data_IF_504973529277
#
_entry.id   IF_504973529277
#
_cell.length_a   1.000
_cell.length_b   1.000
_cell.length_c   1.000
_cell.angle_alpha   90.00
_cell.angle_beta   90.00
_cell.angle_gamma   90.00
#
_symmetry.space_group_name_H-M   'P 1'
#
loop_
_entity.id
_entity.type
_entity.pdbx_description
1 polymer ?
#
# COMPACT_ATOMS: atom_id res chain seq x y z
N UNK A 1 -1.84 -24.01 3.36
CA UNK A 1 -1.33 -22.84 3.34
C UNK A 1 -1.74 -21.61 2.15
N UNK A 2 -2.36 -20.32 2.67
CA UNK A 2 -2.61 -19.52 1.44
C UNK A 2 -1.34 -19.64 0.97
N UNK A 3 -1.41 -19.41 -0.68
CA UNK A 3 -0.42 -18.43 -1.78
C UNK A 3 -0.09 -16.96 -0.95
N UNK A 4 -0.74 -16.38 -0.82
CA UNK A 4 -0.55 -14.26 -0.36
C UNK A 4 -0.80 -14.40 1.23
N UNK A 5 -0.49 -13.41 1.82
CA UNK A 5 -1.10 -12.73 2.97
C UNK A 5 -1.10 -11.49 2.77
N UNK A 6 -2.53 -11.00 3.01
CA UNK A 6 -2.87 -9.65 3.04
C UNK A 6 -2.64 -9.11 3.93
N UNK A 7 -1.67 -7.58 4.43
CA UNK A 7 -1.55 -6.99 5.64
C UNK A 7 -2.39 -6.03 5.39
N UNK A 8 -3.31 -5.41 6.41
CA UNK A 8 -4.06 -4.51 6.35
C UNK A 8 -3.99 -3.84 7.82
N UNK A 9 -3.29 -2.66 8.25
CA UNK A 9 -3.12 -1.99 9.30
C UNK A 9 -4.12 -1.39 9.18
N UNK A 10 -5.38 -0.93 10.53
CA UNK A 10 -6.48 0.03 10.58
C UNK A 10 -6.19 0.67 11.20
N UNK A 11 -6.80 2.17 11.64
CA UNK A 11 -6.72 3.06 12.35
C UNK A 11 -8.10 4.09 12.04
N UNK A 12 -9.44 3.81 13.23
CA UNK A 12 -10.38 4.94 13.16
C UNK A 12 -11.23 4.84 11.65
N UNK A 13 -11.19 3.75 10.94
CA UNK A 13 -11.41 3.72 9.61
C UNK A 13 -12.58 2.66 9.61
N UNK A 14 -13.20 2.33 10.07
CA UNK A 14 -14.75 1.71 10.18
C UNK A 14 -15.35 0.81 8.71
N UNK A 15 -15.45 2.18 8.16
CA UNK A 15 -15.94 2.31 6.74
C UNK A 15 -15.12 2.09 5.35
N UNK A 16 -13.81 2.47 5.73
CA UNK A 16 -12.82 2.44 4.58
C UNK A 16 -12.64 1.02 4.59
N UNK A 17 -12.47 0.48 5.71
CA UNK A 17 -11.65 -1.29 6.13
C UNK A 17 -13.03 -1.85 5.34
N UNK A 18 -14.32 -1.80 5.59
CA UNK A 18 -15.39 -2.18 4.80
C UNK A 18 -15.45 -2.38 3.48
N UNK A 19 -15.41 -1.40 2.84
CA UNK A 19 -14.76 -1.35 1.26
C UNK A 19 -13.86 -1.54 0.85
N UNK A 20 -12.54 -2.20 1.81
CA UNK A 20 -11.39 -2.56 1.22
C UNK A 20 -11.73 -3.95 0.98
N UNK A 21 -12.23 -4.73 2.72
CA UNK A 21 -12.27 -6.28 2.72
C UNK A 21 -13.42 -6.47 1.53
N UNK A 22 -14.80 -5.28 1.29
CA UNK A 22 -15.29 -5.79 0.10
C UNK A 22 -14.98 -5.63 -1.32
N UNK A 23 -14.17 -5.14 -1.40
CA UNK A 23 -13.06 -5.35 -3.16
C UNK A 23 -11.99 -6.50 -2.85
N UNK A 24 -11.70 -6.94 -1.81
CA UNK A 24 -11.13 -8.32 -1.87
C UNK A 24 -11.64 -9.72 -1.85
N UNK A 25 -13.19 -9.49 -1.44
CA UNK A 25 -14.05 -10.37 -2.05
C UNK A 25 -14.61 -10.83 -3.24
N UNK A 26 -13.53 -9.41 -4.22
CA UNK A 26 -13.99 -9.90 -5.63
C UNK A 26 -12.79 -9.82 -6.34
N UNK A 27 -11.68 -10.43 -6.01
CA UNK A 27 -10.64 -10.31 -6.36
C UNK A 27 -10.44 -11.74 -7.44
N UNK A 28 -10.21 -11.78 -8.46
CA UNK A 28 -10.21 -13.10 -9.38
C UNK A 28 -9.16 -14.41 -8.89
N UNK A 29 -8.30 -13.92 -8.03
CA UNK A 29 -7.41 -14.45 -7.19
C UNK A 29 -7.53 -14.88 -6.31
N UNK A 30 -7.95 -16.35 -5.61
CA UNK A 30 -8.43 -16.51 -4.68
C UNK A 30 -7.91 -16.98 -3.30
N UNK A 31 -6.80 -17.36 -2.98
CA UNK A 31 -5.56 -18.66 -2.85
C UNK A 31 -5.09 -17.73 -1.79
N UNK A 32 -5.44 -16.85 -1.03
CA UNK A 32 -4.97 -15.68 0.23
C UNK A 32 -5.66 -15.83 1.59
N UNK A 33 -5.44 -15.08 2.50
CA UNK A 33 -5.90 -14.78 3.83
C UNK A 33 -5.33 -12.96 4.05
N UNK A 34 -6.27 -12.88 4.84
CA UNK A 34 -6.53 -11.91 5.35
C UNK A 34 -6.06 -10.85 6.77
N UNK A 35 -5.15 -10.61 7.11
CA UNK A 35 -4.34 -10.03 8.50
C UNK A 35 -5.20 -8.93 8.43
N UNK A 36 -6.04 -8.56 9.84
CA UNK A 36 -6.64 -7.03 9.88
C UNK A 36 -5.62 -6.78 11.46
N UNK A 37 -4.89 -5.65 11.58
CA UNK A 37 -4.37 -4.94 12.40
C UNK A 37 -5.08 -3.81 12.74
N UNK A 38 -5.69 -3.70 14.00
CA UNK A 38 -6.14 -2.63 14.56
C UNK A 38 -5.29 -1.80 15.34
N UNK A 39 -4.05 -0.89 14.95
CA UNK A 39 -3.34 -0.05 15.43
C UNK A 39 -4.06 0.85 16.26
N UNK A 40 -4.45 0.11 17.77
CA UNK A 40 -5.17 0.80 19.22
C UNK A 40 -6.00 1.81 18.43
N UNK A 41 -6.82 1.99 17.56
CA UNK A 41 -8.32 2.94 17.10
C UNK A 41 -9.30 2.03 17.91
N UNK A 42 -10.35 2.42 17.52
CA UNK A 42 -11.61 2.08 17.51
C UNK A 42 -12.01 0.48 17.30
N UNK A 43 -12.80 -0.17 17.71
CA UNK A 43 -13.15 -1.46 17.51
C UNK A 43 -13.87 -1.94 16.85
N UNK A 44 -12.94 -2.29 15.14
CA UNK A 44 -13.15 -2.60 13.99
C UNK A 44 -13.79 -4.23 14.28
N UNK A 45 -13.92 -5.18 15.16
CA UNK A 45 -14.33 -6.45 15.31
C UNK A 45 -15.55 -6.96 14.59
N UNK A 46 -16.73 -6.07 14.41
CA UNK A 46 -17.72 -5.96 14.07
C UNK A 46 -17.71 -6.44 12.33
N UNK A 47 -17.00 -5.38 12.44
CA UNK A 47 -16.65 -5.35 10.59
C UNK A 47 -15.95 -6.30 10.29
N UNK A 48 -15.04 -6.32 10.51
CA UNK A 48 -13.86 -8.00 10.41
C UNK A 48 -14.90 -9.06 10.54
N UNK A 49 -15.84 -9.50 11.48
CA UNK A 49 -17.03 -10.25 11.69
C UNK A 49 -17.76 -10.54 10.47
N UNK A 50 -17.85 -9.57 9.87
CA UNK A 50 -19.02 -9.73 8.57
C UNK A 50 -18.31 -10.41 7.44
N UNK A 51 -17.17 -10.00 7.30
CA UNK A 51 -16.58 -10.80 6.23
C UNK A 51 -16.31 -12.12 6.63
N UNK A 52 -15.82 -13.02 7.53
CA UNK A 52 -15.39 -14.14 7.81
C UNK A 52 -15.80 -15.30 7.32
N UNK A 53 -17.15 -15.27 6.48
CA UNK A 53 -17.83 -16.48 5.72
C UNK A 53 -17.55 -16.21 4.29
N UNK A 54 -16.51 -15.52 3.94
CA UNK A 54 -16.20 -14.88 2.54
C UNK A 54 -14.71 -14.79 2.61
N UNK A 55 -13.86 -14.46 3.49
CA UNK A 55 -12.64 -14.07 3.55
C UNK A 55 -11.84 -15.06 4.86
N UNK A 56 -10.72 -16.01 4.14
CA UNK A 56 -9.99 -16.22 5.45
C UNK A 56 -9.46 -15.23 6.34
N UNK A 57 -9.73 -14.91 7.04
CA UNK A 57 -9.47 -13.55 7.81
C UNK A 57 -9.29 -13.26 9.43
N UNK A 58 -7.62 -13.12 10.10
CA UNK A 58 -7.29 -12.86 10.90
C UNK A 58 -7.31 -11.38 11.28
N UNK A 59 -7.99 -11.33 12.72
CA UNK A 59 -8.11 -10.05 13.47
C UNK A 59 -7.52 -9.87 14.20
N UNK A 60 -6.82 -8.66 14.64
CA UNK A 60 -5.74 -8.96 15.69
C UNK A 60 -5.81 -7.04 16.38
N UNK A 61 -6.27 -7.24 17.26
CA UNK A 61 -5.97 -5.68 18.21
C UNK A 61 -4.86 -5.29 18.66
N UNK A 62 -4.42 -4.14 18.73
CA UNK A 62 -2.76 -4.12 19.04
C UNK A 62 -2.66 -2.94 20.37
N UNK A 63 -1.77 -3.00 21.28
CA UNK A 63 -1.95 -2.12 22.39
C UNK A 63 -1.25 -0.94 22.17
N UNK A 64 -0.60 -0.53 20.95
CA UNK A 64 -0.48 1.06 20.70
C UNK A 64 -0.63 0.85 18.95
N UNK A 65 -0.84 2.80 18.92
CA UNK A 65 -0.84 3.04 17.42
C UNK A 65 0.52 3.82 17.42
N UNK A 66 1.03 2.38 16.42
CA UNK A 66 2.09 2.74 15.67
C UNK A 66 2.24 1.42 14.19
N UNK A 67 2.29 2.24 13.30
CA UNK A 67 1.75 1.79 12.12
C UNK A 67 3.12 1.03 11.01
N UNK A 68 3.75 1.08 11.73
CA UNK A 68 5.36 0.40 11.12
C UNK A 68 4.87 -1.43 11.79
N UNK A 69 5.30 -0.96 13.17
CA UNK A 69 5.09 -1.93 14.18
C UNK A 69 3.58 -2.92 13.66
N UNK A 70 2.81 -2.49 13.32
CA UNK A 70 1.28 -3.21 12.63
C UNK A 70 1.89 -4.11 12.09
N UNK A 71 2.46 -3.57 10.68
CA UNK A 71 2.70 -4.00 9.51
C UNK A 71 3.58 -5.12 10.02
N UNK A 72 4.86 -4.75 10.69
CA UNK A 72 5.83 -6.06 11.29
C UNK A 72 5.11 -7.17 11.76
N UNK A 73 4.10 -6.87 12.78
CA UNK A 73 3.71 -7.62 13.60
C UNK A 73 2.42 -8.50 12.07
N UNK A 74 2.03 -8.20 11.52
CA UNK A 74 1.13 -8.83 9.97
C UNK A 74 2.27 -9.66 9.59
N UNK A 75 3.52 -8.99 9.42
CA UNK A 75 4.50 -10.19 8.59
C UNK A 75 5.18 -11.10 9.69
N UNK A 76 5.00 -11.12 10.76
CA UNK A 76 5.28 -12.67 11.50
C UNK A 76 3.99 -13.35 11.56
N UNK A 77 2.85 -13.05 11.45
CA UNK A 77 1.14 -13.48 11.56
C UNK A 77 1.06 -14.52 10.08
N UNK A 78 1.83 -14.04 9.18
CA UNK A 78 1.53 -14.31 7.67
C UNK A 78 2.08 -15.63 7.69
N UNK A 79 1.48 -16.56 6.63
CA UNK A 79 1.35 -17.99 6.57
C UNK A 79 1.31 -18.02 4.82
N UNK A 80 1.29 -16.91 4.26
CA UNK A 80 1.73 -17.08 2.91
C UNK A 80 3.05 -16.98 2.38
N UNK A 81 3.14 -17.39 1.27
CA UNK A 81 4.27 -17.36 0.46
C UNK A 81 5.03 -15.93 0.15
N UNK A 82 4.24 -14.99 -0.04
CA UNK A 82 4.04 -14.20 -0.61
C UNK A 82 3.50 -12.71 0.20
N UNK A 83 3.83 -11.99 0.56
CA UNK A 83 2.82 -10.61 1.83
C UNK A 83 2.10 -9.91 0.38
N UNK A 84 1.08 -9.35 0.60
CA UNK A 84 0.47 -8.06 -0.22
C UNK A 84 0.70 -7.27 1.07
N UNK A 85 1.22 -5.78 0.77
CA UNK A 85 0.24 -4.38 1.64
C UNK A 85 -0.66 -3.96 1.14
N UNK A 86 -1.41 -3.62 2.18
CA UNK A 86 -2.64 -2.71 2.04
C UNK A 86 -3.15 -1.98 2.75
N UNK A 87 -3.38 -0.97 2.65
CA UNK A 87 -3.79 0.40 3.70
C UNK A 87 -5.11 -0.01 3.25
N UNK A 88 -5.89 0.65 4.58
CA UNK A 88 -7.56 0.44 4.66
C UNK A 88 -8.36 0.84 3.97
N UNK A 89 -7.52 2.47 3.32
CA UNK A 89 -8.69 3.23 2.43
C UNK A 89 -8.26 3.57 1.43
N UNK A 90 -7.24 2.28 0.24
CA UNK A 90 -7.28 1.75 -0.71
C UNK A 90 -8.36 0.44 -1.36
N UNK A 91 -8.19 0.36 -2.66
CA UNK A 91 -9.16 -0.38 -2.97
C UNK A 91 -8.77 -1.03 -4.37
N UNK A 92 -8.60 -2.20 -4.65
CA UNK A 92 -7.70 -3.23 -5.06
C UNK A 92 -8.54 -3.64 -6.84
N UNK A 93 -8.35 -3.51 -7.89
CA UNK A 93 -9.32 -3.73 -8.47
C UNK A 93 -9.33 -5.37 -8.95
N UNK A 94 -10.54 -6.12 -9.37
CA UNK A 94 -10.94 -7.40 -9.14
C UNK A 94 -9.21 -8.62 -9.85
N UNK A 95 -8.81 -7.75 -10.85
CA UNK A 95 -7.50 -8.57 -11.62
C UNK A 95 -5.92 -8.43 -10.62
N UNK A 96 -6.23 -7.41 -9.91
CA UNK A 96 -5.04 -6.96 -9.17
C UNK A 96 -4.23 -8.23 -8.14
N UNK A 97 -4.66 -9.13 -7.64
CA UNK A 97 -3.86 -10.25 -7.09
C UNK A 97 -3.29 -11.16 -8.21
N UNK A 98 -4.42 -12.07 -9.07
CA UNK A 98 -4.06 -12.49 -10.09
C UNK A 98 -2.82 -12.36 -10.90
N UNK A 99 -2.87 -10.81 -11.05
CA UNK A 99 -1.78 -9.97 -12.15
C UNK A 99 -0.31 -10.09 -11.39
N UNK A 100 -0.62 -9.38 -10.39
CA UNK A 100 1.06 -9.85 -9.05
C UNK A 100 1.49 -10.81 -8.73
N UNK A 101 0.14 -12.05 -8.72
CA UNK A 101 1.13 -13.66 -8.22
C UNK A 101 1.61 -14.09 -9.63
N UNK A 102 1.54 -13.48 -11.02
CA UNK A 102 1.65 -13.99 -11.99
C UNK A 102 3.37 -12.90 -12.24
N UNK A 103 3.08 -11.92 -11.72
CA UNK A 103 4.56 -11.20 -12.01
C UNK A 103 5.87 -11.90 -11.12
N UNK A 104 5.72 -12.28 -9.71
CA UNK A 104 6.12 -13.31 -8.79
C UNK A 104 6.83 -14.29 -9.27
N UNK A 105 5.45 -15.36 -9.94
CA UNK A 105 5.56 -16.42 -10.21
C UNK A 105 7.01 -16.50 -11.73
N UNK A 106 6.38 -15.41 -12.72
CA UNK A 106 7.68 -15.02 -13.86
C UNK A 106 8.67 -14.71 -13.67
N UNK A 107 9.28 -14.51 -11.69
CA UNK A 107 10.50 -14.56 -11.73
C UNK A 107 10.96 -13.38 -10.59
N UNK A 108 9.78 -11.94 -10.67
CA UNK A 108 10.02 -10.79 -9.41
C UNK A 108 10.10 -11.49 -8.35
N UNK A 109 11.04 -10.24 -7.22
CA UNK A 109 11.14 -10.52 -5.98
C UNK A 109 10.05 -9.92 -5.09
N UNK A 110 9.83 -8.55 -5.85
CA UNK A 110 8.45 -7.36 -5.41
C UNK A 110 8.37 -7.12 -6.88
N UNK A 111 6.51 -6.77 -7.07
CA UNK A 111 5.82 -6.22 -7.61
C UNK A 111 4.91 -5.33 -7.33
N UNK A 112 4.82 -3.84 -7.81
CA UNK A 112 3.65 -3.11 -7.55
C UNK A 112 3.32 -2.43 -8.82
N UNK A 113 2.18 -2.00 -8.46
CA UNK A 113 1.49 -1.15 -10.12
C UNK A 113 1.49 0.27 -9.91
N UNK A 114 1.40 1.00 -11.16
CA UNK A 114 0.69 2.23 -10.99
C UNK A 114 -1.08 2.29 -10.68
N UNK A 115 -1.11 3.58 -10.02
CA UNK A 115 -2.22 3.56 -9.42
C UNK A 115 -3.23 4.42 -10.05
N UNK A 116 -4.44 4.71 -9.87
CA UNK A 116 -5.46 5.49 -10.06
C UNK A 116 -5.58 6.34 -8.70
N UNK A 117 -5.27 7.56 -8.67
CA UNK A 117 -5.76 8.11 -7.22
C UNK A 117 -7.31 8.79 -7.47
N UNK A 118 -8.08 8.82 -6.77
CA UNK A 118 -9.13 9.33 -7.13
C UNK A 118 -9.51 10.03 -5.48
N UNK A 119 -10.56 11.13 -6.06
CA UNK A 119 -10.93 12.24 -5.17
C UNK A 119 -12.91 11.26 -4.93
N UNK A 120 -12.73 11.99 -3.62
CA UNK A 120 -14.55 10.94 -3.49
C UNK A 120 -15.32 11.72 -2.39
N UNK A 121 -16.57 11.65 -2.40
CA UNK A 121 -17.19 12.02 -1.20
C UNK A 121 -18.21 10.74 -0.75
N UNK A 122 -18.62 11.62 0.49
CA UNK A 122 -19.21 10.04 1.43
C UNK A 122 -20.91 9.92 0.78
N UNK A 123 -21.28 8.98 0.17
CA UNK A 123 -22.93 8.70 0.31
C UNK A 123 -23.63 7.91 0.87
N UNK A 124 -23.99 8.36 2.61
CA UNK A 124 -24.72 6.57 3.06
C UNK A 124 -23.11 6.32 3.58
N UNK A 125 -23.10 5.13 3.59
CA UNK A 125 -21.79 4.33 3.82
C UNK A 125 -20.79 4.22 3.05
N UNK A 126 -21.10 5.01 1.38
CA UNK A 126 -20.03 4.21 0.72
C UNK A 126 -19.64 5.71 0.13
N UNK A 127 -18.37 5.40 -0.67
CA UNK A 127 -17.53 6.10 -1.21
C UNK A 127 -18.14 6.68 -2.63
N UNK A 128 -18.50 7.35 -3.13
CA UNK A 128 -18.17 8.16 -4.41
C UNK A 128 -17.24 8.79 -5.24
N UNK A 129 -16.82 8.30 -6.02
CA UNK A 129 -15.57 8.81 -6.95
C UNK A 129 -15.91 9.88 -7.95
N UNK A 130 -15.52 10.90 -7.14
CA UNK A 130 -15.67 12.78 -8.09
C UNK A 130 -15.07 12.66 -9.26
N UNK A 131 -14.09 11.89 -8.80
CA UNK A 131 -12.43 12.51 -10.14
C UNK A 131 -11.74 11.50 -9.89
N UNK A 132 -10.57 11.10 -10.93
CA UNK A 132 -9.50 10.08 -10.87
C UNK A 132 -8.38 10.25 -12.23
N UNK A 133 -7.46 9.86 -11.50
CA UNK A 133 -5.91 10.70 -12.44
C UNK A 133 -4.61 9.51 -12.13
N UNK A 134 -4.43 9.19 -12.98
CA UNK A 134 -2.95 7.91 -13.05
C UNK A 134 -2.01 8.88 -12.39
N UNK A 135 -1.56 7.98 -11.36
CA UNK A 135 0.02 7.78 -10.55
C UNK A 135 0.82 6.75 -11.41
N UNK A 136 1.81 6.92 -12.35
CA UNK A 136 2.26 6.22 -12.95
C UNK A 136 3.63 6.51 -13.38
N UNK A 137 4.48 6.45 -12.30
CA UNK A 137 6.11 6.87 -12.54
C UNK A 137 6.65 5.90 -12.67
N UNK A 138 7.45 5.58 -13.78
CA UNK A 138 8.07 4.06 -14.31
C UNK A 138 9.13 4.02 -12.95
N UNK A 139 9.38 2.86 -12.30
CA UNK A 139 10.73 2.53 -11.28
C UNK A 139 12.00 2.81 -11.78
N UNK A 140 12.62 3.41 -11.47
CA UNK A 140 14.40 3.49 -11.90
C UNK A 140 14.80 3.53 -10.40
N UNK A 141 16.03 2.80 -10.44
CA UNK A 141 16.84 2.80 -9.16
C UNK A 141 17.37 4.17 -9.43
N UNK A 142 17.75 4.66 -9.73
CA UNK A 142 18.50 6.45 -9.56
C UNK A 142 17.56 7.30 -8.83
N UNK A 143 16.71 7.29 -9.50
CA UNK A 143 15.11 8.12 -9.60
C UNK A 143 14.76 8.71 -8.13
N UNK A 144 14.47 7.21 -7.81
CA UNK A 144 14.13 6.61 -6.48
C UNK A 144 15.17 7.16 -5.15
N UNK A 145 16.31 7.16 -5.78
CA UNK A 145 16.94 7.59 -4.59
C UNK A 145 16.58 9.70 -4.37
N UNK A 146 16.45 9.80 -5.22
CA UNK A 146 15.79 11.52 -4.83
C UNK A 146 14.62 11.84 -4.38
N UNK A 147 13.59 11.21 -4.67
CA UNK A 147 12.12 10.98 -3.84
C UNK A 147 11.43 9.84 -4.36
N UNK A 148 10.74 9.54 -3.85
CA UNK A 148 9.70 8.00 -3.74
C UNK A 148 8.52 8.48 -4.20
N UNK A 149 8.30 7.51 -5.78
CA UNK A 149 6.94 7.52 -6.31
C UNK A 149 6.46 6.09 -6.19
N UNK A 150 7.35 5.60 -4.88
CA UNK A 150 6.45 4.20 -4.70
C UNK A 150 5.58 3.78 -3.94
N UNK A 151 3.86 3.36 -3.91
CA UNK A 151 2.85 3.29 -3.23
C UNK A 151 3.14 1.97 -2.62
N UNK A 152 3.30 1.89 -1.35
CA UNK A 152 2.91 0.37 -0.95
C UNK A 152 2.29 -0.30 -1.21
N UNK A 153 0.78 0.36 -1.18
CA UNK A 153 -0.70 -0.29 -1.22
C UNK A 153 -0.88 -1.10 -2.39
N UNK A 154 -1.15 -1.96 -1.94
CA UNK A 154 -1.13 -3.00 -3.68
C UNK A 154 0.16 -3.77 -3.84
N UNK A 155 1.07 -3.67 -3.18
CA UNK A 155 2.91 -4.41 -3.23
C UNK A 155 2.69 -5.44 -3.03
N UNK A 156 3.02 -6.32 -3.97
CA UNK A 156 3.42 -8.02 -3.47
C UNK A 156 4.51 -8.57 -3.18
N UNK A 157 5.11 -9.39 -2.97
CA UNK A 157 6.63 -9.47 -2.76
C UNK A 157 7.11 -11.10 -1.70
N UNK A 158 7.51 -11.54 -2.11
CA UNK A 158 8.54 -12.98 -1.61
C UNK A 158 8.72 -12.15 -0.09
N UNK A 159 7.41 -13.15 0.70
CA UNK A 159 8.34 -13.47 2.11
C UNK A 159 9.38 -13.75 2.70
N UNK A 160 10.49 -14.28 1.92
CA UNK A 160 11.89 -14.82 2.21
C UNK A 160 12.39 -13.25 2.11
N UNK A 161 11.83 -12.34 2.03
CA UNK A 161 12.88 -11.10 1.44
C UNK A 161 12.93 -10.39 3.04
N UNK A 162 12.13 -10.53 3.90
CA UNK A 162 12.60 -10.15 5.60
C UNK A 162 13.38 -10.71 5.97
N UNK A 163 13.74 -12.54 5.36
CA UNK A 163 14.45 -13.38 5.81
C UNK A 163 15.64 -12.91 5.56
N UNK A 164 16.28 -11.91 4.54
CA UNK A 164 17.47 -11.12 3.95
C UNK A 164 17.61 -9.93 4.01
N UNK A 165 16.56 -9.17 4.34
CA UNK A 165 16.65 -7.84 4.44
C UNK A 165 15.97 -6.99 6.04
N UNK A 166 15.86 -8.34 6.68
CA UNK A 166 14.55 -7.94 8.30
C UNK A 166 13.54 -7.20 7.76
N UNK A 167 13.10 -6.61 9.14
CA UNK A 167 11.50 -6.30 9.11
C UNK A 167 11.55 -4.61 8.72
N UNK A 168 10.44 -4.36 8.47
CA UNK A 168 10.39 -2.78 7.96
C UNK A 168 10.92 -2.07 9.48
N UNK A 169 11.74 -0.69 8.96
CA UNK A 169 12.28 -0.07 9.82
C UNK A 169 11.71 1.15 10.90
N UNK A 170 11.79 0.92 12.06
CA UNK A 170 10.77 1.72 12.91
C UNK A 170 11.69 2.99 12.91
N UNK A 171 12.61 2.77 12.88
CA UNK A 171 13.22 4.29 12.81
C UNK A 171 13.42 5.08 12.38
N UNK A 172 12.75 4.84 10.36
CA UNK A 172 12.51 6.01 9.94
C UNK A 172 10.81 5.91 9.99
N UNK A 173 10.58 5.66 10.36
CA UNK A 173 8.78 5.67 10.53
C UNK A 173 7.81 6.33 9.97
N UNK A 174 7.99 7.42 9.22
CA UNK A 174 7.22 7.86 8.11
C UNK A 174 7.77 7.63 6.44
N UNK A 175 8.74 6.89 6.84
CA UNK A 175 9.64 6.26 5.23
C UNK A 175 9.37 5.20 4.74
N UNK A 176 9.23 4.48 6.25
CA UNK A 176 9.51 2.95 6.25
C UNK A 176 9.34 2.38 4.77
N UNK A 177 8.43 2.51 3.77
CA UNK A 177 8.10 2.14 2.37
C UNK A 177 9.16 2.56 1.52
N UNK A 178 9.32 3.94 1.26
CA UNK A 178 10.94 4.27 1.03
C UNK A 178 12.60 3.28 1.33
N UNK A 179 12.56 3.30 2.85
CA UNK A 179 13.55 2.47 3.21
C UNK A 179 13.26 0.98 2.75
N UNK A 180 11.86 0.13 2.82
CA UNK A 180 12.14 -1.19 2.02
C UNK A 180 11.97 -0.83 0.33
N UNK A 181 12.02 -0.42 -0.18
CA UNK A 181 11.84 -0.32 -1.10
C UNK A 181 13.65 0.16 -1.80
N UNK A 182 14.02 0.73 -1.22
CA UNK A 182 15.69 1.22 -1.50
C UNK A 182 16.03 -0.31 -1.26
N UNK A 183 15.99 -0.92 -0.33
CA UNK A 183 16.58 -2.16 0.30
C UNK A 183 16.37 -2.98 -0.65
N UNK A 184 15.17 -3.27 -0.79
CA UNK A 184 15.09 -4.12 -1.98
C UNK A 184 15.69 -4.28 -3.62
N UNK A 185 15.18 -2.94 -3.82
CA UNK A 185 16.20 -2.61 -4.83
C UNK A 185 17.55 -3.11 -4.92
N UNK A 186 18.54 -2.72 -4.32
CA UNK A 186 20.02 -2.72 -4.35
C UNK A 186 20.36 -4.34 -4.86
N UNK A 187 19.53 -5.43 -4.42
CA UNK A 187 20.10 -7.10 -4.97
C UNK A 187 18.83 -7.99 -5.10
N UNK A 188 17.51 -7.10 -5.72
CA UNK A 188 16.34 -7.54 -5.86
C UNK A 188 15.90 -7.47 -7.06
N UNK A 189 15.20 -8.26 -7.94
CA UNK A 189 14.35 -7.97 -9.22
C UNK A 189 13.36 -7.27 -8.54
N UNK A 190 12.83 -5.73 -8.91
CA UNK A 190 11.53 -4.92 -8.95
C UNK A 190 10.83 -5.22 -10.48
N UNK A 191 9.69 -5.49 -10.28
CA UNK A 191 8.60 -5.00 -11.56
C UNK A 191 7.50 -4.44 -11.37
N UNK A 192 7.61 -3.13 -12.28
CA UNK A 192 6.76 -2.43 -12.07
C UNK A 192 6.09 -2.38 -13.57
N UNK A 193 5.54 -3.14 -13.92
CA UNK A 193 3.91 -2.79 -14.72
C UNK A 193 3.15 -1.87 -15.27
N UNK A 194 3.31 -1.66 -16.50
CA UNK A 194 2.19 -0.03 -17.07
C UNK A 194 0.98 -0.32 -16.70
N UNK A 195 0.38 -0.76 -15.64
CA UNK A 195 -1.07 -1.15 -15.14
C UNK A 195 -1.48 -0.24 -13.93
N UNK A 196 -2.39 0.36 -13.52
CA UNK A 196 -3.03 0.89 -13.16
C UNK A 196 -4.41 -0.35 -12.25
N UNK A 197 -3.62 -0.83 -11.28
CA UNK A 197 -4.96 -1.55 -10.54
C UNK A 197 -5.08 -1.25 -9.05
N UNK A 198 -4.48 -0.51 -8.59
CA UNK A 198 -4.68 -0.04 -7.17
C UNK A 198 -5.71 1.47 -7.51
N UNK A 199 -6.86 1.14 -6.72
CA UNK A 199 -7.01 2.53 -6.12
C UNK A 199 -6.82 3.54 -5.27
N UNK A 200 -6.04 4.87 -5.35
CA UNK A 200 -5.39 5.17 -4.64
C UNK A 200 -6.33 6.37 -3.67
N UNK A 201 -6.71 6.06 -2.52
CA UNK A 201 -7.80 7.29 -2.48
C UNK A 201 -7.06 8.75 -1.91
N UNK A 202 -7.37 9.77 -2.28
CA UNK A 202 -7.01 10.38 -2.50
C UNK A 202 -7.55 12.39 -1.74
N UNK A 203 -7.62 12.66 -0.49
CA UNK A 203 -8.36 13.59 -0.21
C UNK A 203 -7.87 14.97 -0.07
N UNK A 204 -7.95 15.95 -1.44
CA UNK A 204 -7.45 16.94 -0.59
C UNK A 204 -7.56 17.93 0.36
N UNK A 205 -8.43 17.68 1.22
CA UNK A 205 -8.61 18.96 2.11
C UNK A 205 -8.33 17.45 3.42
N UNK A 206 -8.32 16.22 3.39
CA UNK A 206 -7.69 15.05 4.47
C UNK A 206 -6.62 14.84 4.61
N UNK A 207 -6.48 15.18 6.45
CA UNK A 207 -5.09 14.95 7.17
C UNK A 207 -3.98 13.90 6.62
N UNK A 208 -4.04 13.57 5.38
CA UNK A 208 -2.94 12.26 5.08
C UNK A 208 -1.67 12.39 5.30
N UNK A 209 -0.83 11.21 5.95
CA UNK A 209 0.42 11.33 6.96
C UNK A 209 1.56 12.00 5.60
N UNK A 210 1.30 11.73 4.56
CA UNK A 210 2.03 11.95 3.21
C UNK A 210 1.58 13.74 3.02
N UNK A 211 1.12 14.38 3.32
CA UNK A 211 1.28 16.14 3.20
C UNK A 211 1.66 16.33 4.13
N UNK A 212 1.97 15.77 4.93
CA UNK A 212 2.65 16.67 6.21
C UNK A 212 4.07 16.98 6.35
N UNK A 213 4.56 18.19 6.32
CA UNK A 213 6.09 18.32 6.58
C UNK A 213 6.38 19.05 7.79
N UNK A 214 6.18 18.64 8.61
CA UNK A 214 6.14 18.82 10.51
C UNK A 214 7.57 18.44 10.82
N UNK A 215 8.18 18.72 11.92
CA UNK A 215 9.34 18.78 12.19
C UNK A 215 9.93 17.22 13.23
N UNK A 216 8.40 16.83 13.61
CA UNK A 216 8.70 15.12 13.54
C UNK A 216 9.16 14.49 12.65
N UNK A 217 8.60 14.60 11.64
CA UNK A 217 8.74 14.08 10.03
C UNK A 217 10.35 14.17 9.70
N UNK A 218 10.94 15.30 9.80
CA UNK A 218 12.38 15.60 9.20
C UNK A 218 13.09 14.67 10.07
N UNK A 219 12.92 14.58 11.60
CA UNK A 219 13.55 13.32 12.41
C UNK A 219 14.26 11.96 11.16
N UNK A 220 13.16 11.51 11.06
CA UNK A 220 13.05 10.59 10.47
C UNK A 220 13.48 10.15 8.55
N UNK A 221 13.29 11.63 8.32
CA UNK A 221 14.07 11.83 6.74
C UNK A 221 15.43 12.23 6.83
N UNK A 222 16.14 12.67 7.62
CA UNK A 222 17.57 12.59 8.06
C UNK A 222 17.98 11.15 8.10
N UNK A 223 17.20 10.44 8.90
CA UNK A 223 17.75 9.00 9.06
C UNK A 223 17.50 8.36 7.86
N UNK A 224 16.19 8.16 7.34
CA UNK A 224 16.74 7.49 5.96
C UNK A 224 17.99 8.48 5.08
N UNK A 225 18.02 9.53 5.06
CA UNK A 225 18.72 10.21 3.42
C UNK A 225 20.61 9.82 4.24
N UNK A 226 21.02 9.10 5.58
CA UNK A 226 22.18 9.20 5.79
C UNK A 226 22.30 7.34 6.12
N UNK A 227 21.26 6.65 6.66
CA UNK A 227 21.32 5.37 5.94
C UNK A 227 21.33 4.86 4.85
N UNK A 228 21.01 6.18 3.88
CA UNK A 228 20.95 5.39 2.15
C UNK A 228 21.80 6.19 1.86
N UNK A 229 22.74 7.27 2.21
CA UNK A 229 23.61 8.02 1.68
C UNK A 229 22.68 8.91 0.29
N UNK A 230 21.33 8.98 0.55
CA UNK A 230 20.59 10.13 -0.18
C UNK A 230 21.24 11.10 -1.19
N UNK A 231 21.23 11.48 -2.21
CA UNK A 231 21.51 12.11 -2.85
C UNK A 231 21.03 13.66 -2.40
N UNK A 232 19.41 13.58 -1.56
CA UNK A 232 18.68 14.66 -1.42
C UNK A 232 19.02 14.95 0.29
N UNK A 233 19.01 16.29 0.62
CA UNK A 233 18.37 16.49 1.82
C UNK A 233 17.34 17.53 1.86
N UNK A 234 16.40 17.38 0.64
CA UNK A 234 15.25 18.01 0.21
C UNK A 234 14.08 17.23 1.05
N UNK A 235 13.34 17.44 2.29
CA UNK A 235 11.88 17.09 2.28
C UNK A 235 10.80 17.21 1.18
N UNK A 236 10.47 16.02 0.47
CA UNK A 236 9.17 16.81 -0.36
C UNK A 236 7.79 15.79 0.10
N UNK A 237 6.76 16.49 -0.07
CA UNK A 237 5.96 15.43 0.11
C UNK A 237 4.89 15.40 -1.23
N UNK A 238 3.71 14.79 -1.46
CA UNK A 238 3.57 13.87 -2.23
C UNK A 238 2.91 14.78 -3.46
N UNK A 239 2.59 16.12 -2.81
CA UNK A 239 2.22 17.17 -4.25
C UNK A 239 2.97 17.69 -4.63
N UNK A 240 4.28 18.02 -3.80
CA UNK A 240 5.63 18.22 -4.74
C UNK A 240 6.31 17.21 -5.75
N UNK A 241 6.36 15.83 -5.08
CA UNK A 241 6.63 15.05 -6.25
C UNK A 241 6.16 14.86 -7.43
N UNK A 242 4.48 14.97 -6.97
CA UNK A 242 4.06 15.02 -8.23
C UNK A 242 4.54 15.82 -9.47
N UNK A 243 4.11 17.48 -9.14
CA UNK A 243 4.20 18.14 -9.81
C UNK A 243 5.69 18.18 -10.21
N UNK A 244 6.61 17.87 -9.84
CA UNK A 244 8.31 18.06 -10.09
C UNK A 244 8.03 16.81 -11.39
N UNK A 245 7.72 15.31 -11.22
CA UNK A 245 8.05 14.04 -11.76
C UNK A 245 6.97 14.23 -13.03
N UNK A 246 5.61 15.37 -13.37
CA UNK A 246 4.64 15.28 -13.83
C UNK A 246 5.11 15.01 -15.20
N UNK A 247 6.27 15.50 -15.69
CA UNK A 247 6.99 15.00 -16.86
C UNK A 247 7.17 13.27 -17.28
N UNK A 248 7.28 13.09 -16.22
CA UNK A 248 8.10 11.80 -16.09
C UNK A 248 7.05 10.42 -16.25
N UNK A 249 5.13 10.81 -16.33
CA UNK A 249 4.48 10.12 -16.23
C UNK A 249 4.57 9.49 -17.70
N UNK A 250 4.33 7.82 -17.53
CA UNK A 250 3.35 6.91 -18.56
C UNK A 250 2.86 6.68 -18.90
N UNK A 251 1.88 6.08 -20.32
CA UNK A 251 1.10 5.97 -20.51
C UNK A 251 1.21 4.38 -19.62
N UNK A 252 -0.36 4.02 -18.81
CA UNK A 252 -0.63 3.07 -18.62
C UNK A 252 -1.68 2.50 -18.69
N UNK A 253 -2.42 1.42 -18.51
CA UNK A 253 -3.67 0.61 -18.72
C UNK A 253 -4.52 1.07 -18.20
N UNK A 254 -5.42 1.59 -18.00
CA UNK A 254 -6.82 2.02 -16.88
C UNK A 254 -8.11 0.73 -16.68
N UNK A 255 -8.51 0.20 -16.29
CA UNK A 255 -9.61 -0.46 -16.47
C UNK A 255 -10.72 0.56 -15.03
N UNK A 256 -10.63 1.02 -14.22
CA UNK A 256 -11.45 2.00 -13.25
C UNK A 256 -12.15 2.30 -14.11
N UNK A 257 -13.54 2.13 -13.72
CA UNK A 257 -14.35 3.05 -15.10
C UNK A 257 -15.29 4.76 -14.31
N UNK A 258 -14.80 4.50 -13.13
CA UNK A 258 -15.25 5.88 -12.36
C UNK A 258 -16.57 5.25 -11.06
N UNK A 259 -16.29 3.61 -11.30
CA UNK A 259 -17.58 2.95 -10.07
C UNK A 259 -16.52 2.17 -9.23
N UNK A 260 -16.64 2.74 -8.00
CA UNK A 260 -16.15 1.89 -6.47
C UNK A 260 -16.63 0.45 -6.21
N UNK A 261 -17.46 0.80 -6.35
CA UNK A 261 -18.84 -0.75 -6.39
C UNK A 261 -19.25 -0.82 -7.54
N UNK A 262 -19.81 -1.98 -8.11
CA UNK A 262 -20.76 -2.04 -8.84
C UNK A 262 -22.36 -2.24 -8.05
N UNK A 263 -23.07 -1.47 -8.85
CA UNK A 263 -24.51 -0.99 -8.50
C UNK A 263 -24.78 -2.38 -8.40
N UNK A 264 -25.81 -2.84 -7.77
CA UNK A 264 -26.30 -4.40 -7.75
C UNK A 264 -27.30 -4.20 -9.29
#
# INVERSE_FOLDING_TARGET
MPTVSIIIPTYNRPRELAEALEALTRQHYQDFEVIVLNNNGDDVSAVTAAYQDRLQLTYVALPENHHVRARNHGVTLASGRYILLHDDDDLLLPSHLEEAVGDLEAGADLTYTDAELFTYRWEGNHRIALDSEPFAYPYDPETIREDSTYIPSGSLYRKSLHDQLGLFDEDVFNYWDWDWILRVGKDHLILHPARATVLYAFNPSGNHESARQDAARRVFFERLVEKHQLPTNEMKNFHIVQAERRARLRQTRRTFNGQLTESE
#
